data_IF_989940078005
#
_entry.id   IF_989940078005
#
_cell.length_a   1.000
_cell.length_b   1.000
_cell.length_c   1.000
_cell.angle_alpha   90.00
_cell.angle_beta   90.00
_cell.angle_gamma   90.00
#
_symmetry.space_group_name_H-M   'P 1'
#
loop_
_entity.id
_entity.type
_entity.pdbx_description
1 polymer ?
2 non-polymer ?
3 non-polymer ?
4 non-polymer ?
5 water ?
#
# COMPACT_ATOMS: atom_id res chain seq x y z
N UNK A 3 2.35 18.98 -14.60
CA UNK A 3 1.47 19.95 -15.24
C UNK A 3 1.00 21.04 -14.29
N UNK A 4 1.26 22.29 -14.68
CA UNK A 4 0.92 23.51 -13.94
C UNK A 4 -0.58 23.70 -13.85
N UNK A 5 -1.33 23.35 -14.91
CA UNK A 5 -2.79 23.49 -14.92
C UNK A 5 -3.45 22.57 -13.87
N UNK A 6 -3.01 21.31 -13.80
CA UNK A 6 -3.53 20.33 -12.85
C UNK A 6 -3.19 20.73 -11.43
N UNK A 7 -2.00 21.32 -11.20
CA UNK A 7 -1.65 21.84 -9.86
C UNK A 7 -2.64 22.93 -9.43
N UNK A 8 -2.92 23.89 -10.32
CA UNK A 8 -3.87 24.97 -10.05
C UNK A 8 -5.26 24.42 -9.76
N UNK A 9 -5.73 23.42 -10.54
CA UNK A 9 -7.07 22.80 -10.36
C UNK A 9 -7.22 22.17 -8.99
N UNK A 10 -6.12 21.59 -8.47
CA UNK A 10 -6.12 20.94 -7.19
C UNK A 10 -5.90 21.91 -6.05
N UNK A 11 -4.90 22.81 -6.18
CA UNK A 11 -4.52 23.74 -5.11
C UNK A 11 -5.55 24.81 -4.81
N UNK A 12 -6.38 25.14 -5.81
CA UNK A 12 -7.42 26.16 -5.65
C UNK A 12 -8.79 25.53 -5.33
N UNK A 13 -8.86 24.20 -5.26
CA UNK A 13 -10.13 23.54 -4.97
C UNK A 13 -10.43 23.50 -3.46
N UNK A 14 -11.73 23.50 -3.13
CA UNK A 14 -12.17 23.33 -1.75
C UNK A 14 -12.00 21.82 -1.43
N UNK A 15 -11.45 21.50 -0.26
CA UNK A 15 -11.25 20.11 0.12
C UNK A 15 -12.46 19.66 0.94
N UNK A 16 -13.28 18.72 0.43
CA UNK A 16 -14.44 18.25 1.20
C UNK A 16 -13.99 17.54 2.49
N UNK A 17 -14.91 17.43 3.46
CA UNK A 17 -14.63 16.79 4.75
C UNK A 17 -14.39 15.27 4.59
N UNK A 18 -13.76 14.64 5.62
CA UNK A 18 -13.55 13.19 5.63
C UNK A 18 -14.92 12.48 5.59
N UNK A 19 -15.92 13.04 6.31
CA UNK A 19 -17.29 12.51 6.35
C UNK A 19 -17.90 12.44 4.95
N UNK A 20 -17.85 13.57 4.20
CA UNK A 20 -18.38 13.66 2.82
C UNK A 20 -17.71 12.66 1.87
N UNK A 21 -16.37 12.56 1.94
CA UNK A 21 -15.56 11.67 1.10
C UNK A 21 -15.60 10.19 1.49
N UNK A 22 -16.14 9.87 2.69
CA UNK A 22 -16.30 8.51 3.26
C UNK A 22 -14.96 7.76 3.44
N UNK A 23 -13.86 8.51 3.57
CA UNK A 23 -12.50 7.96 3.71
C UNK A 23 -12.20 7.31 5.07
N UNK A 24 -13.09 7.47 6.06
CA UNK A 24 -12.90 6.85 7.38
C UNK A 24 -13.43 5.39 7.37
N UNK A 25 -14.19 5.03 6.32
CA UNK A 25 -14.80 3.71 6.16
C UNK A 25 -13.83 2.65 5.65
N UNK A 26 -13.80 1.48 6.32
CA UNK A 26 -12.99 0.36 5.87
C UNK A 26 -13.55 -0.18 4.55
N UNK A 27 -14.87 -0.03 4.34
CA UNK A 27 -15.59 -0.47 3.16
C UNK A 27 -15.46 0.45 1.94
N UNK A 28 -14.72 1.58 2.07
CA UNK A 28 -14.49 2.57 1.01
C UNK A 28 -14.18 1.97 -0.37
N UNK A 29 -14.70 2.60 -1.41
CA UNK A 29 -14.42 2.24 -2.80
C UNK A 29 -14.08 3.52 -3.60
N UNK A 30 -13.02 3.45 -4.40
CA UNK A 30 -12.55 4.56 -5.24
C UNK A 30 -13.23 4.55 -6.63
N UNK A 31 -13.97 3.47 -6.96
CA UNK A 31 -14.56 3.26 -8.29
C UNK A 31 -15.31 4.43 -8.91
N UNK A 32 -16.10 5.14 -8.09
CA UNK A 32 -16.97 6.26 -8.49
C UNK A 32 -16.23 7.59 -8.51
N UNK A 33 -15.02 7.64 -7.93
CA UNK A 33 -14.25 8.87 -7.86
C UNK A 33 -13.45 9.15 -9.11
N UNK A 34 -13.37 10.44 -9.46
CA UNK A 34 -12.56 10.96 -10.55
C UNK A 34 -11.14 11.09 -10.01
N UNK A 35 -10.14 11.22 -10.88
CA UNK A 35 -8.76 11.39 -10.44
C UNK A 35 -8.61 12.60 -9.53
N UNK A 36 -9.28 13.73 -9.87
CA UNK A 36 -9.24 14.93 -9.01
C UNK A 36 -9.77 14.62 -7.62
N UNK A 37 -10.87 13.83 -7.53
CA UNK A 37 -11.45 13.44 -6.24
C UNK A 37 -10.48 12.60 -5.40
N UNK A 38 -9.70 11.68 -6.02
CA UNK A 38 -8.70 10.92 -5.27
C UNK A 38 -7.60 11.83 -4.72
N UNK A 39 -7.24 12.89 -5.47
CA UNK A 39 -6.23 13.84 -5.01
C UNK A 39 -6.80 14.68 -3.84
N UNK A 40 -8.11 15.05 -3.91
CA UNK A 40 -8.76 15.81 -2.83
C UNK A 40 -8.82 14.95 -1.56
N UNK A 41 -9.17 13.66 -1.72
CA UNK A 41 -9.18 12.68 -0.62
C UNK A 41 -7.80 12.62 0.05
N UNK A 42 -6.73 12.60 -0.77
CA UNK A 42 -5.34 12.52 -0.28
C UNK A 42 -5.01 13.75 0.59
N UNK A 43 -5.36 14.97 0.13
CA UNK A 43 -5.14 16.19 0.93
C UNK A 43 -5.89 16.05 2.27
N UNK A 44 -7.15 15.60 2.20
CA UNK A 44 -7.96 15.40 3.41
C UNK A 44 -7.30 14.42 4.40
N UNK A 45 -6.65 13.37 3.89
CA UNK A 45 -5.94 12.39 4.73
C UNK A 45 -4.82 13.07 5.51
N UNK A 46 -3.99 13.89 4.82
CA UNK A 46 -2.88 14.63 5.45
C UNK A 46 -3.43 15.64 6.46
N UNK A 47 -4.51 16.34 6.08
CA UNK A 47 -5.14 17.36 6.94
C UNK A 47 -5.68 16.79 8.25
N UNK A 48 -6.52 15.74 8.15
CA UNK A 48 -7.20 15.15 9.32
C UNK A 48 -6.32 14.32 10.23
N UNK A 49 -5.13 13.96 9.76
CA UNK A 49 -4.16 13.24 10.58
C UNK A 49 -3.22 14.27 11.24
N UNK A 50 -3.63 15.57 11.15
CA UNK A 50 -2.94 16.75 11.68
C UNK A 50 -1.50 16.90 11.13
N UNK A 51 -1.21 16.38 9.92
CA UNK A 51 0.14 16.46 9.33
C UNK A 51 0.42 17.82 8.69
N UNK A 52 -0.59 18.42 8.02
CA UNK A 52 -0.48 19.74 7.38
C UNK A 52 -0.15 20.80 8.45
N UNK A 53 -0.92 20.80 9.55
CA UNK A 53 -0.74 21.71 10.69
C UNK A 53 0.56 21.40 11.45
N UNK A 54 0.76 20.13 11.89
CA UNK A 54 1.93 19.73 12.68
C UNK A 54 3.26 19.96 12.00
N UNK A 55 3.34 19.67 10.70
CA UNK A 55 4.58 19.79 9.95
C UNK A 55 4.69 21.03 9.11
N UNK A 56 3.77 22.00 9.33
CA UNK A 56 3.75 23.30 8.64
C UNK A 56 3.95 23.12 7.14
N UNK A 57 3.11 22.26 6.53
CA UNK A 57 3.19 21.92 5.12
C UNK A 57 2.57 23.01 4.26
N UNK A 58 3.30 23.45 3.23
CA UNK A 58 2.82 24.45 2.25
C UNK A 58 1.77 23.76 1.37
N UNK A 59 0.55 24.32 1.30
CA UNK A 59 -0.55 23.72 0.52
C UNK A 59 -0.17 23.42 -0.93
N UNK A 60 0.39 24.42 -1.63
CA UNK A 60 0.82 24.27 -3.02
C UNK A 60 1.85 23.14 -3.19
N UNK A 61 2.78 22.99 -2.22
CA UNK A 61 3.83 21.96 -2.27
C UNK A 61 3.22 20.58 -2.08
N UNK A 62 2.30 20.43 -1.10
CA UNK A 62 1.62 19.16 -0.88
C UNK A 62 0.84 18.76 -2.14
N UNK A 63 0.13 19.73 -2.75
CA UNK A 63 -0.64 19.51 -3.98
C UNK A 63 0.24 19.03 -5.13
N UNK A 64 1.38 19.71 -5.35
CA UNK A 64 2.35 19.34 -6.38
C UNK A 64 2.88 17.93 -6.14
N UNK A 65 3.25 17.61 -4.88
CA UNK A 65 3.77 16.28 -4.50
C UNK A 65 2.77 15.15 -4.80
N UNK A 66 1.49 15.32 -4.41
CA UNK A 66 0.43 14.34 -4.67
C UNK A 66 0.32 14.07 -6.18
N UNK A 67 0.25 15.13 -6.98
CA UNK A 67 0.15 15.01 -8.44
C UNK A 67 1.40 14.35 -9.02
N UNK A 68 2.59 14.63 -8.46
CA UNK A 68 3.83 14.00 -8.91
C UNK A 68 3.82 12.49 -8.58
N UNK A 69 3.34 12.13 -7.39
CA UNK A 69 3.21 10.71 -7.01
C UNK A 69 2.25 10.02 -7.98
N UNK A 70 1.02 10.58 -8.15
CA UNK A 70 0.01 10.04 -9.04
C UNK A 70 0.55 9.79 -10.47
N UNK A 71 1.25 10.81 -11.03
CA UNK A 71 1.88 10.81 -12.36
C UNK A 71 2.93 9.70 -12.51
N UNK A 72 3.61 9.34 -11.42
CA UNK A 72 4.65 8.31 -11.45
C UNK A 72 4.19 6.85 -11.26
N UNK A 73 2.88 6.63 -11.39
CA UNK A 73 2.28 5.30 -11.42
C UNK A 73 1.93 5.07 -12.88
N UNK A 74 2.16 3.85 -13.39
CA UNK A 74 1.90 3.55 -14.80
C UNK A 74 0.42 3.30 -15.04
N UNK A 75 -0.14 3.90 -16.08
CA UNK A 75 -1.55 3.73 -16.45
C UNK A 75 -1.83 2.44 -17.25
N UNK A 76 -0.78 1.71 -17.66
CA UNK A 76 -0.91 0.46 -18.40
C UNK A 76 -0.74 -0.75 -17.48
N UNK A 77 -0.71 -0.51 -16.15
CA UNK A 77 -0.56 -1.57 -15.14
C UNK A 77 -1.96 -1.81 -14.55
N UNK A 78 -2.47 -3.04 -14.69
CA UNK A 78 -3.83 -3.38 -14.27
C UNK A 78 -4.15 -3.14 -12.79
N UNK A 79 -3.27 -3.57 -11.89
CA UNK A 79 -3.50 -3.46 -10.46
C UNK A 79 -2.57 -2.47 -9.72
N UNK A 80 -1.24 -2.65 -9.83
CA UNK A 80 -0.26 -1.78 -9.16
C UNK A 80 -0.11 -0.41 -9.82
N UNK A 81 -1.20 0.37 -9.76
CA UNK A 81 -1.27 1.70 -10.33
C UNK A 81 -1.65 2.71 -9.24
N UNK A 82 -1.90 3.99 -9.61
CA UNK A 82 -2.29 5.04 -8.66
C UNK A 82 -3.50 4.63 -7.79
N UNK A 83 -4.54 4.02 -8.40
CA UNK A 83 -5.72 3.62 -7.62
C UNK A 83 -5.42 2.65 -6.47
N UNK A 84 -4.49 1.71 -6.67
CA UNK A 84 -4.11 0.79 -5.60
C UNK A 84 -3.31 1.50 -4.51
N UNK A 85 -2.36 2.39 -4.91
CA UNK A 85 -1.58 3.17 -3.94
C UNK A 85 -2.52 4.08 -3.13
N UNK A 86 -3.49 4.71 -3.83
CA UNK A 86 -4.50 5.55 -3.20
C UNK A 86 -5.34 4.74 -2.19
N UNK A 87 -5.78 3.53 -2.59
CA UNK A 87 -6.57 2.66 -1.71
C UNK A 87 -5.76 2.20 -0.52
N UNK A 88 -4.44 1.96 -0.71
CA UNK A 88 -3.55 1.55 0.38
C UNK A 88 -3.50 2.69 1.41
N UNK A 89 -3.30 3.95 0.94
CA UNK A 89 -3.28 5.13 1.82
C UNK A 89 -4.61 5.29 2.51
N UNK A 90 -5.74 5.07 1.80
CA UNK A 90 -7.07 5.20 2.41
C UNK A 90 -7.23 4.16 3.50
N UNK A 91 -6.77 2.91 3.25
CA UNK A 91 -6.84 1.89 4.29
C UNK A 91 -5.97 2.30 5.49
N UNK A 92 -4.78 2.91 5.25
CA UNK A 92 -3.91 3.40 6.32
C UNK A 92 -4.67 4.46 7.12
N UNK A 93 -5.35 5.40 6.44
CA UNK A 93 -6.13 6.44 7.10
C UNK A 93 -7.25 5.84 7.96
N UNK A 94 -7.99 4.87 7.39
CA UNK A 94 -9.09 4.22 8.10
C UNK A 94 -8.58 3.44 9.32
N UNK A 95 -7.44 2.72 9.18
CA UNK A 95 -6.84 1.95 10.29
C UNK A 95 -6.34 2.91 11.38
N UNK A 96 -5.81 4.07 10.98
CA UNK A 96 -5.36 5.08 11.94
C UNK A 96 -6.56 5.74 12.66
N UNK A 97 -7.61 6.11 11.91
CA UNK A 97 -8.79 6.78 12.48
C UNK A 97 -9.81 5.82 13.06
N UNK A 98 -10.62 5.14 12.22
CA UNK A 98 -11.62 4.16 12.65
C UNK A 98 -10.97 3.02 13.43
N UNK A 99 -9.84 2.51 12.95
CA UNK A 99 -9.13 1.41 13.62
C UNK A 99 -8.35 1.79 14.86
N UNK A 100 -8.31 3.09 15.17
CA UNK A 100 -7.63 3.70 16.34
C UNK A 100 -6.10 3.44 16.45
N UNK A 101 -5.42 3.26 15.30
CA UNK A 101 -3.95 3.07 15.30
C UNK A 101 -3.20 4.39 15.59
N UNK A 102 -3.82 5.54 15.23
CA UNK A 102 -3.26 6.88 15.44
C UNK A 102 -2.74 7.05 16.87
N UNK A 103 -3.55 6.60 17.87
CA UNK A 103 -3.31 6.66 19.31
C UNK A 103 -2.01 6.02 19.78
N UNK A 104 -1.51 5.06 19.00
CA UNK A 104 -0.35 4.24 19.31
C UNK A 104 0.95 4.69 18.67
N UNK A 105 0.87 5.69 17.77
CA UNK A 105 2.03 6.16 17.04
C UNK A 105 2.26 7.66 17.20
N UNK A 106 3.50 8.10 16.88
CA UNK A 106 3.89 9.51 16.93
C UNK A 106 3.47 10.15 15.61
N UNK A 107 3.41 11.50 15.58
CA UNK A 107 3.10 12.26 14.36
C UNK A 107 4.12 11.91 13.26
N UNK A 108 5.42 11.75 13.62
CA UNK A 108 6.47 11.44 12.63
C UNK A 108 6.25 10.08 11.95
N UNK A 109 5.85 9.06 12.74
CA UNK A 109 5.56 7.71 12.21
C UNK A 109 4.33 7.80 11.29
N UNK A 110 3.28 8.54 11.71
CA UNK A 110 2.06 8.69 10.92
C UNK A 110 2.40 9.38 9.58
N UNK A 111 3.21 10.43 9.61
CA UNK A 111 3.67 11.16 8.41
C UNK A 111 4.37 10.20 7.45
N UNK A 112 5.32 9.42 7.97
CA UNK A 112 6.08 8.44 7.20
C UNK A 112 5.17 7.34 6.66
N UNK A 113 4.24 6.82 7.47
CA UNK A 113 3.32 5.77 7.01
C UNK A 113 2.43 6.21 5.85
N UNK A 114 1.87 7.43 5.93
CA UNK A 114 0.98 7.93 4.86
C UNK A 114 1.74 8.13 3.54
N UNK A 115 2.95 8.73 3.62
CA UNK A 115 3.81 8.94 2.45
C UNK A 115 4.19 7.56 1.88
N UNK A 116 4.59 6.61 2.74
CA UNK A 116 4.98 5.27 2.27
C UNK A 116 3.82 4.57 1.60
N UNK A 117 2.61 4.67 2.19
CA UNK A 117 1.42 4.04 1.60
C UNK A 117 1.14 4.56 0.19
N UNK A 118 1.23 5.89 0.00
CA UNK A 118 1.02 6.53 -1.29
C UNK A 118 2.13 6.23 -2.30
N UNK A 119 3.38 6.03 -1.81
CA UNK A 119 4.56 5.83 -2.66
C UNK A 119 5.04 4.40 -2.85
N UNK A 120 4.51 3.43 -2.09
CA UNK A 120 5.03 2.05 -2.02
C UNK A 120 5.14 1.24 -3.30
N UNK A 121 4.41 1.62 -4.38
CA UNK A 121 4.46 0.91 -5.65
C UNK A 121 4.84 1.83 -6.80
N UNK A 122 5.47 2.99 -6.50
CA UNK A 122 5.81 3.97 -7.55
C UNK A 122 6.54 3.30 -8.72
N UNK A 123 6.05 3.57 -9.94
CA UNK A 123 6.61 3.06 -11.19
C UNK A 123 6.64 1.53 -11.24
N UNK A 124 5.62 0.89 -10.64
CA UNK A 124 5.55 -0.57 -10.69
C UNK A 124 5.38 -0.97 -12.16
N UNK A 125 6.22 -1.87 -12.68
CA UNK A 125 6.13 -2.23 -14.11
C UNK A 125 5.02 -3.24 -14.46
N UNK A 126 4.38 -3.80 -13.44
CA UNK A 126 3.34 -4.81 -13.63
C UNK A 126 3.90 -6.21 -13.80
N UNK A 127 5.15 -6.42 -13.36
CA UNK A 127 5.90 -7.69 -13.37
C UNK A 127 6.54 -7.89 -11.98
N UNK A 128 6.70 -9.16 -11.54
CA UNK A 128 7.26 -9.53 -10.23
C UNK A 128 8.77 -9.32 -10.13
N UNK A 129 9.31 -9.39 -8.88
CA UNK A 129 10.75 -9.34 -8.63
C UNK A 129 11.47 -10.45 -9.40
N UNK A 130 10.88 -11.67 -9.35
CA UNK A 130 11.42 -12.86 -10.03
C UNK A 130 11.58 -12.64 -11.53
N UNK A 131 10.59 -11.98 -12.17
CA UNK A 131 10.62 -11.66 -13.60
C UNK A 131 11.82 -10.77 -13.93
N UNK A 132 12.07 -9.73 -13.09
CA UNK A 132 13.15 -8.76 -13.29
C UNK A 132 14.52 -9.41 -13.16
N UNK A 133 14.64 -10.38 -12.23
CA UNK A 133 15.87 -11.15 -12.06
C UNK A 133 16.03 -12.06 -13.31
N UNK A 134 14.92 -12.70 -13.75
CA UNK A 134 14.86 -13.59 -14.94
C UNK A 134 15.27 -12.93 -16.25
N UNK A 135 14.70 -11.74 -16.54
CA UNK A 135 14.97 -11.00 -17.77
C UNK A 135 16.28 -10.21 -17.68
N UNK A 136 17.06 -10.43 -16.60
CA UNK A 136 18.33 -9.75 -16.30
C UNK A 136 18.18 -8.23 -16.42
N UNK A 137 17.07 -7.66 -15.87
CA UNK A 137 16.79 -6.22 -15.93
C UNK A 137 17.83 -5.43 -15.14
N UNK A 138 18.12 -4.18 -15.57
CA UNK A 138 19.07 -3.29 -14.92
C UNK A 138 18.75 -3.02 -13.46
N UNK A 139 17.44 -3.00 -13.12
CA UNK A 139 16.97 -2.81 -11.74
C UNK A 139 17.44 -3.94 -10.83
N UNK A 140 17.33 -5.20 -11.31
CA UNK A 140 17.73 -6.41 -10.56
C UNK A 140 19.23 -6.39 -10.27
N UNK A 141 20.01 -5.78 -11.16
CA UNK A 141 21.44 -5.63 -10.99
C UNK A 141 21.76 -4.53 -9.97
N UNK A 142 21.02 -3.41 -10.02
CA UNK A 142 21.18 -2.26 -9.13
C UNK A 142 21.00 -2.61 -7.64
N UNK A 143 20.11 -3.59 -7.32
CA UNK A 143 19.78 -3.97 -5.94
C UNK A 143 20.05 -5.43 -5.54
N UNK A 144 21.01 -6.11 -6.22
CA UNK A 144 21.48 -7.49 -5.95
C UNK A 144 20.37 -8.55 -5.84
N UNK A 145 19.32 -8.46 -6.68
CA UNK A 145 18.18 -9.38 -6.73
C UNK A 145 17.29 -9.42 -5.45
N UNK A 146 17.59 -8.55 -4.47
CA UNK A 146 16.87 -8.49 -3.21
C UNK A 146 15.85 -7.34 -3.25
N UNK A 147 14.58 -7.66 -3.06
CA UNK A 147 13.47 -6.70 -3.03
C UNK A 147 13.66 -5.61 -4.12
N UNK A 148 13.91 -6.05 -5.36
CA UNK A 148 14.23 -5.21 -6.52
C UNK A 148 13.21 -4.05 -6.68
N UNK A 149 11.94 -4.39 -6.84
CA UNK A 149 10.84 -3.44 -7.02
C UNK A 149 10.75 -2.50 -5.85
N UNK A 150 10.86 -3.02 -4.61
CA UNK A 150 10.71 -2.23 -3.38
C UNK A 150 11.79 -1.20 -3.21
N UNK A 151 13.06 -1.57 -3.55
CA UNK A 151 14.15 -0.61 -3.53
C UNK A 151 13.90 0.46 -4.61
N UNK A 152 13.35 0.05 -5.77
CA UNK A 152 13.05 0.98 -6.88
C UNK A 152 11.91 1.93 -6.48
N UNK A 153 10.86 1.42 -5.79
CA UNK A 153 9.74 2.27 -5.36
C UNK A 153 10.24 3.36 -4.38
N UNK A 154 11.17 3.02 -3.48
CA UNK A 154 11.74 4.00 -2.55
C UNK A 154 12.62 5.01 -3.29
N UNK A 155 13.41 4.54 -4.27
CA UNK A 155 14.25 5.43 -5.09
C UNK A 155 13.33 6.46 -5.79
N UNK A 156 12.20 6.01 -6.35
CA UNK A 156 11.23 6.91 -6.99
C UNK A 156 10.60 7.89 -5.97
N UNK A 157 10.32 7.40 -4.76
CA UNK A 157 9.76 8.20 -3.65
C UNK A 157 10.71 9.34 -3.25
N UNK A 158 12.00 9.01 -3.06
CA UNK A 158 13.07 9.98 -2.74
C UNK A 158 13.23 11.02 -3.85
N UNK A 159 13.28 10.55 -5.13
CA UNK A 159 13.39 11.40 -6.33
C UNK A 159 12.31 12.48 -6.30
N UNK A 160 11.03 12.08 -6.05
CA UNK A 160 9.92 13.01 -5.97
C UNK A 160 10.13 13.96 -4.77
N UNK A 161 10.49 13.43 -3.58
CA UNK A 161 10.72 14.26 -2.39
C UNK A 161 11.85 15.26 -2.55
N UNK A 162 12.85 14.96 -3.40
CA UNK A 162 13.98 15.83 -3.69
C UNK A 162 13.71 16.77 -4.87
N UNK A 163 12.60 16.59 -5.62
CA UNK A 163 12.27 17.41 -6.79
C UNK A 163 11.83 18.82 -6.42
N UNK A 164 12.34 19.86 -7.15
CA UNK A 164 11.93 21.25 -6.85
C UNK A 164 10.41 21.43 -6.85
N UNK A 165 9.91 22.07 -5.82
CA UNK A 165 8.49 22.35 -5.62
C UNK A 165 7.69 21.21 -5.02
N UNK A 166 8.32 20.05 -4.74
CA UNK A 166 7.64 18.85 -4.21
C UNK A 166 8.13 18.42 -2.83
N UNK A 167 8.99 19.22 -2.20
CA UNK A 167 9.64 18.91 -0.94
C UNK A 167 8.72 19.12 0.26
N UNK A 168 7.78 18.18 0.46
CA UNK A 168 6.81 18.25 1.57
C UNK A 168 7.45 18.09 2.97
N UNK A 169 8.71 17.65 3.00
CA UNK A 169 9.48 17.44 4.24
C UNK A 169 10.51 18.54 4.49
N UNK A 170 10.58 19.58 3.60
CA UNK A 170 11.53 20.71 3.66
C UNK A 170 11.54 21.48 4.99
N UNK A 171 10.40 21.48 5.70
CA UNK A 171 10.23 22.17 6.97
C UNK A 171 10.66 21.39 8.20
N UNK A 172 10.80 20.03 8.09
CA UNK A 172 11.25 19.16 9.20
C UNK A 172 12.67 19.51 9.61
N UNK A 173 13.01 19.29 10.89
CA UNK A 173 14.39 19.50 11.37
C UNK A 173 15.24 18.37 10.74
N UNK A 174 16.58 18.53 10.69
CA UNK A 174 17.44 17.49 10.10
C UNK A 174 17.24 16.10 10.71
N UNK A 175 17.21 16.01 12.05
CA UNK A 175 16.98 14.73 12.75
C UNK A 175 15.62 14.13 12.42
N UNK A 176 14.56 14.96 12.37
CA UNK A 176 13.22 14.49 12.00
C UNK A 176 13.21 13.98 10.54
N UNK A 177 13.83 14.75 9.62
CA UNK A 177 13.92 14.42 8.20
C UNK A 177 14.58 13.05 7.96
N UNK A 178 15.77 12.82 8.57
CA UNK A 178 16.54 11.58 8.47
C UNK A 178 15.74 10.38 9.01
N UNK A 179 15.12 10.56 10.19
CA UNK A 179 14.26 9.54 10.82
C UNK A 179 13.09 9.18 9.92
N UNK A 180 12.39 10.20 9.37
CA UNK A 180 11.23 9.98 8.49
C UNK A 180 11.64 9.18 7.24
N UNK A 181 12.73 9.59 6.56
CA UNK A 181 13.19 8.87 5.36
C UNK A 181 13.51 7.39 5.66
N UNK A 182 14.13 7.14 6.83
CA UNK A 182 14.46 5.78 7.28
C UNK A 182 13.16 4.97 7.48
N UNK A 183 12.16 5.58 8.16
CA UNK A 183 10.86 4.93 8.38
C UNK A 183 10.17 4.65 7.02
N UNK A 184 10.16 5.64 6.09
CA UNK A 184 9.57 5.48 4.75
C UNK A 184 10.24 4.31 4.02
N UNK A 185 11.59 4.29 4.01
CA UNK A 185 12.36 3.22 3.35
C UNK A 185 11.98 1.84 3.90
N UNK A 186 11.95 1.68 5.23
CA UNK A 186 11.60 0.42 5.90
C UNK A 186 10.17 0.01 5.62
N UNK A 187 9.23 1.01 5.61
CA UNK A 187 7.81 0.76 5.37
C UNK A 187 7.59 0.29 3.92
N UNK A 188 8.31 0.90 2.96
CA UNK A 188 8.19 0.48 1.54
C UNK A 188 8.80 -0.91 1.34
N UNK A 189 9.99 -1.16 1.91
CA UNK A 189 10.62 -2.47 1.78
C UNK A 189 9.72 -3.57 2.36
N UNK A 190 8.99 -3.24 3.44
CA UNK A 190 8.05 -4.18 4.09
C UNK A 190 6.99 -4.72 3.14
N UNK A 191 6.63 -3.96 2.06
CA UNK A 191 5.64 -4.38 1.06
C UNK A 191 6.08 -5.57 0.20
N UNK A 192 7.35 -6.00 0.34
CA UNK A 192 7.82 -7.20 -0.32
C UNK A 192 7.27 -8.35 0.53
N UNK A 193 6.32 -9.12 -0.01
CA UNK A 193 5.72 -10.25 0.71
C UNK A 193 6.74 -11.25 1.26
N UNK A 194 7.94 -11.36 0.63
CA UNK A 194 9.01 -12.24 1.12
C UNK A 194 9.51 -11.75 2.47
N UNK A 195 9.58 -10.42 2.68
CA UNK A 195 9.99 -9.83 3.97
C UNK A 195 8.88 -9.97 5.01
N UNK A 196 7.61 -9.90 4.57
CA UNK A 196 6.48 -10.13 5.47
C UNK A 196 6.55 -11.55 6.04
N UNK A 197 6.72 -12.57 5.17
CA UNK A 197 6.79 -13.97 5.59
C UNK A 197 7.99 -14.18 6.54
N UNK A 198 9.14 -13.57 6.21
CA UNK A 198 10.38 -13.66 6.98
C UNK A 198 10.23 -13.14 8.44
N UNK A 199 9.48 -12.04 8.61
CA UNK A 199 9.33 -11.32 9.89
C UNK A 199 8.05 -11.54 10.68
N UNK A 200 6.98 -12.04 10.06
CA UNK A 200 5.69 -12.17 10.74
C UNK A 200 5.66 -13.07 12.00
N UNK A 201 6.44 -14.16 11.98
CA UNK A 201 6.53 -15.12 13.08
C UNK A 201 6.87 -14.41 14.38
N UNK A 202 7.88 -13.53 14.32
CA UNK A 202 8.32 -12.70 15.45
C UNK A 202 7.18 -11.82 15.96
N UNK A 203 6.41 -11.20 15.02
CA UNK A 203 5.31 -10.33 15.37
C UNK A 203 4.18 -11.12 16.07
N UNK A 204 3.79 -12.26 15.53
CA UNK A 204 2.72 -13.10 16.09
C UNK A 204 3.10 -13.67 17.44
N UNK A 205 4.40 -14.00 17.64
CA UNK A 205 4.93 -14.51 18.90
C UNK A 205 4.89 -13.42 19.96
N UNK A 206 5.22 -12.16 19.59
CA UNK A 206 5.19 -11.04 20.54
C UNK A 206 3.77 -10.83 21.06
N UNK A 207 2.77 -10.89 20.15
CA UNK A 207 1.35 -10.76 20.54
C UNK A 207 0.92 -11.95 21.42
N UNK A 208 1.22 -13.20 20.99
CA UNK A 208 0.84 -14.43 21.71
C UNK A 208 1.33 -14.47 23.16
N UNK A 209 2.55 -13.97 23.39
CA UNK A 209 3.19 -13.92 24.72
C UNK A 209 2.86 -12.63 25.49
N UNK A 210 2.03 -11.72 24.90
CA UNK A 210 1.67 -10.42 25.50
C UNK A 210 2.94 -9.59 25.76
N UNK A 211 3.97 -9.77 24.91
CA UNK A 211 5.24 -9.05 25.05
C UNK A 211 5.25 -7.86 24.10
N UNK A 212 4.15 -7.65 23.34
CA UNK A 212 4.07 -6.56 22.37
C UNK A 212 4.15 -5.21 23.02
N UNK A 213 5.24 -4.50 22.74
CA UNK A 213 5.50 -3.20 23.35
C UNK A 213 5.96 -2.20 22.31
N UNK A 214 5.07 -1.26 21.96
CA UNK A 214 5.33 -0.21 20.99
C UNK A 214 6.41 0.81 21.39
N UNK A 215 6.84 0.80 22.67
CA UNK A 215 7.89 1.68 23.19
C UNK A 215 9.29 1.19 22.79
N UNK A 216 9.42 -0.11 22.47
CA UNK A 216 10.66 -0.75 22.02
C UNK A 216 10.85 -0.34 20.53
N UNK A 217 11.99 0.29 20.16
CA UNK A 217 12.19 0.75 18.77
C UNK A 217 12.17 -0.36 17.72
N UNK A 218 12.74 -1.53 18.04
CA UNK A 218 12.77 -2.70 17.16
C UNK A 218 11.34 -3.25 16.93
N UNK A 219 10.51 -3.24 17.98
CA UNK A 219 9.11 -3.71 17.89
C UNK A 219 8.28 -2.72 17.11
N UNK A 220 8.54 -1.40 17.29
CA UNK A 220 7.84 -0.33 16.57
C UNK A 220 8.03 -0.51 15.07
N UNK A 221 9.28 -0.71 14.61
CA UNK A 221 9.62 -0.92 13.20
C UNK A 221 8.92 -2.19 12.69
N UNK A 222 8.96 -3.27 13.46
CA UNK A 222 8.31 -4.52 13.10
C UNK A 222 6.80 -4.29 12.91
N UNK A 223 6.15 -3.53 13.83
CA UNK A 223 4.72 -3.25 13.74
C UNK A 223 4.38 -2.43 12.50
N UNK A 224 5.20 -1.42 12.19
CA UNK A 224 4.96 -0.57 11.01
C UNK A 224 5.02 -1.38 9.73
N UNK A 225 5.94 -2.35 9.65
CA UNK A 225 6.09 -3.28 8.52
C UNK A 225 4.81 -4.12 8.34
N UNK A 226 4.31 -4.68 9.45
CA UNK A 226 3.10 -5.51 9.44
C UNK A 226 1.88 -4.68 9.01
N UNK A 227 1.78 -3.44 9.49
CA UNK A 227 0.69 -2.51 9.16
C UNK A 227 0.72 -2.16 7.67
N UNK A 228 1.93 -2.02 7.10
CA UNK A 228 2.09 -1.76 5.66
C UNK A 228 1.52 -2.92 4.84
N UNK A 229 1.85 -4.18 5.22
CA UNK A 229 1.32 -5.36 4.53
C UNK A 229 -0.21 -5.42 4.69
N UNK A 230 -0.72 -5.17 5.89
CA UNK A 230 -2.18 -5.20 6.15
C UNK A 230 -2.91 -4.26 5.21
N UNK A 231 -2.35 -3.03 5.02
CA UNK A 231 -2.96 -2.01 4.14
C UNK A 231 -2.80 -2.41 2.67
N UNK A 232 -1.61 -2.90 2.31
CA UNK A 232 -1.30 -3.31 0.95
C UNK A 232 -2.26 -4.40 0.42
N UNK A 233 -2.59 -5.38 1.28
CA UNK A 233 -3.46 -6.50 0.88
C UNK A 233 -4.94 -6.24 1.13
N UNK A 234 -5.28 -5.09 1.76
CA UNK A 234 -6.63 -4.75 2.22
C UNK A 234 -7.78 -4.84 1.23
N UNK A 235 -7.49 -4.86 -0.10
CA UNK A 235 -8.54 -5.02 -1.10
C UNK A 235 -9.20 -6.41 -0.91
N UNK A 236 -8.44 -7.38 -0.38
CA UNK A 236 -8.92 -8.74 -0.10
C UNK A 236 -9.96 -8.78 1.02
N UNK A 237 -10.09 -7.68 1.82
CA UNK A 237 -11.03 -7.56 2.95
C UNK A 237 -12.30 -6.78 2.61
N UNK A 238 -12.36 -6.18 1.42
CA UNK A 238 -13.49 -5.33 1.01
C UNK A 238 -14.81 -6.10 0.85
N UNK A 239 -15.99 -5.43 0.91
CA UNK A 239 -17.26 -6.15 0.66
C UNK A 239 -17.13 -6.93 -0.66
N UNK A 240 -17.60 -8.18 -0.67
CA UNK A 240 -17.50 -9.09 -1.83
C UNK A 240 -17.49 -8.45 -3.23
N UNK A 241 -18.51 -7.65 -3.67
CA UNK A 241 -18.47 -7.09 -5.04
C UNK A 241 -17.26 -6.20 -5.34
N UNK A 242 -16.82 -5.40 -4.37
CA UNK A 242 -15.64 -4.53 -4.50
C UNK A 242 -14.38 -5.39 -4.59
N UNK A 243 -14.23 -6.38 -3.70
CA UNK A 243 -13.08 -7.30 -3.65
C UNK A 243 -12.98 -8.12 -4.96
N UNK A 244 -14.14 -8.56 -5.48
CA UNK A 244 -14.21 -9.36 -6.71
C UNK A 244 -13.70 -8.56 -7.91
N UNK A 245 -14.07 -7.26 -8.01
CA UNK A 245 -13.64 -6.40 -9.11
C UNK A 245 -12.14 -6.16 -9.04
N UNK A 246 -11.58 -5.94 -7.84
CA UNK A 246 -10.14 -5.75 -7.69
C UNK A 246 -9.39 -7.06 -7.98
N UNK A 247 -9.93 -8.24 -7.54
CA UNK A 247 -9.29 -9.55 -7.82
C UNK A 247 -9.14 -9.77 -9.32
N UNK A 248 -10.11 -9.25 -10.10
CA UNK A 248 -10.11 -9.31 -11.58
C UNK A 248 -8.90 -8.51 -12.09
N UNK A 249 -8.60 -7.34 -11.47
CA UNK A 249 -7.46 -6.49 -11.86
C UNK A 249 -6.15 -7.18 -11.47
N UNK A 250 -6.09 -7.78 -10.26
CA UNK A 250 -4.93 -8.53 -9.75
C UNK A 250 -4.60 -9.65 -10.77
N UNK A 251 -5.61 -10.45 -11.13
CA UNK A 251 -5.50 -11.57 -12.08
C UNK A 251 -5.04 -11.07 -13.45
N UNK A 252 -5.62 -9.94 -13.95
CA UNK A 252 -5.28 -9.33 -15.23
C UNK A 252 -3.79 -8.99 -15.27
N UNK A 253 -3.26 -8.42 -14.17
CA UNK A 253 -1.85 -8.06 -14.11
C UNK A 253 -0.97 -9.28 -14.14
N UNK A 254 -1.33 -10.32 -13.35
CA UNK A 254 -0.58 -11.57 -13.31
C UNK A 254 -0.57 -12.25 -14.68
N UNK A 255 -1.73 -12.27 -15.35
CA UNK A 255 -1.83 -12.90 -16.69
C UNK A 255 -1.06 -12.10 -17.74
N UNK A 256 -0.98 -10.76 -17.57
CA UNK A 256 -0.23 -9.88 -18.48
C UNK A 256 1.27 -10.22 -18.39
N UNK A 257 1.76 -10.53 -17.17
CA UNK A 257 3.16 -10.93 -16.95
C UNK A 257 3.40 -12.28 -17.64
N UNK A 258 2.45 -13.20 -17.48
CA UNK A 258 2.50 -14.54 -18.08
C UNK A 258 2.59 -14.47 -19.59
N UNK A 259 1.86 -13.49 -20.21
CA UNK A 259 1.89 -13.27 -21.67
C UNK A 259 3.27 -12.81 -22.06
N UNK A 260 3.87 -11.95 -21.22
CA UNK A 260 5.22 -11.43 -21.45
C UNK A 260 6.23 -12.58 -21.34
N UNK A 261 6.05 -13.49 -20.36
CA UNK A 261 6.94 -14.65 -20.17
C UNK A 261 6.84 -15.63 -21.34
N UNK A 262 5.62 -15.89 -21.84
CA UNK A 262 5.40 -16.75 -23.00
C UNK A 262 6.09 -16.19 -24.26
N UNK A 263 5.94 -14.88 -24.50
CA UNK A 263 6.47 -14.22 -25.69
C UNK A 263 8.00 -14.00 -25.62
N UNK A 264 8.50 -13.46 -24.51
CA UNK A 264 9.92 -13.12 -24.34
C UNK A 264 10.83 -14.29 -23.96
N UNK A 265 10.38 -15.18 -23.06
CA UNK A 265 11.16 -16.30 -22.54
C UNK A 265 10.79 -17.68 -23.07
N UNK A 266 9.59 -17.82 -23.71
CA UNK A 266 9.06 -19.06 -24.29
C UNK A 266 8.78 -20.16 -23.24
N UNK A 267 8.40 -19.75 -22.03
CA UNK A 267 8.09 -20.69 -20.95
C UNK A 267 6.58 -20.75 -20.74
N UNK A 268 6.11 -21.86 -20.15
CA UNK A 268 4.72 -21.95 -19.69
C UNK A 268 4.76 -21.19 -18.35
N UNK A 269 3.97 -20.12 -18.15
CA UNK A 269 4.03 -19.40 -16.86
C UNK A 269 3.57 -20.23 -15.66
N UNK A 270 3.89 -19.76 -14.45
CA UNK A 270 3.42 -20.40 -13.20
C UNK A 270 1.90 -20.24 -13.22
N UNK A 271 1.16 -21.14 -12.54
CA UNK A 271 -0.32 -21.10 -12.49
C UNK A 271 -0.84 -19.70 -12.19
N UNK A 272 -0.21 -18.99 -11.22
CA UNK A 272 -0.57 -17.63 -10.82
C UNK A 272 -0.58 -16.64 -11.99
N UNK A 273 0.41 -16.78 -12.89
CA UNK A 273 0.66 -15.94 -14.04
C UNK A 273 0.09 -16.53 -15.34
N UNK A 274 -0.52 -17.73 -15.28
CA UNK A 274 -1.01 -18.44 -16.48
C UNK A 274 -2.51 -18.31 -16.71
N UNK A 275 -2.92 -17.49 -17.72
CA UNK A 275 -4.34 -17.29 -18.08
C UNK A 275 -5.02 -18.60 -18.44
N UNK A 276 -4.27 -19.57 -19.01
CA UNK A 276 -4.83 -20.87 -19.35
C UNK A 276 -5.21 -21.66 -18.10
N UNK A 277 -4.59 -21.32 -16.95
CA UNK A 277 -4.88 -21.96 -15.67
C UNK A 277 -5.64 -21.02 -14.71
N UNK A 278 -6.52 -20.18 -15.30
CA UNK A 278 -7.39 -19.26 -14.57
C UNK A 278 -8.35 -20.00 -13.64
N UNK A 279 -8.55 -21.30 -13.89
CA UNK A 279 -9.38 -22.17 -13.06
C UNK A 279 -8.87 -22.30 -11.61
N UNK A 280 -7.56 -22.05 -11.36
CA UNK A 280 -6.95 -22.14 -10.04
C UNK A 280 -7.21 -20.93 -9.14
N UNK A 281 -7.71 -19.80 -9.70
CA UNK A 281 -7.95 -18.57 -8.93
C UNK A 281 -8.71 -18.77 -7.61
N UNK A 282 -9.96 -19.30 -7.60
CA UNK A 282 -10.67 -19.44 -6.32
C UNK A 282 -9.93 -20.28 -5.28
N UNK A 283 -9.40 -21.49 -5.65
CA UNK A 283 -8.67 -22.33 -4.68
C UNK A 283 -7.38 -21.64 -4.22
N UNK A 284 -6.71 -20.94 -5.14
CA UNK A 284 -5.50 -20.20 -4.79
C UNK A 284 -5.81 -19.02 -3.88
N UNK A 285 -6.95 -18.32 -4.09
CA UNK A 285 -7.38 -17.21 -3.22
C UNK A 285 -7.65 -17.72 -1.80
N UNK A 286 -8.33 -18.88 -1.67
CA UNK A 286 -8.61 -19.48 -0.35
C UNK A 286 -7.28 -19.78 0.39
N UNK A 287 -6.36 -20.44 -0.32
CA UNK A 287 -5.06 -20.80 0.25
C UNK A 287 -4.29 -19.59 0.73
N UNK A 288 -4.25 -18.55 -0.13
CA UNK A 288 -3.54 -17.28 0.16
C UNK A 288 -4.16 -16.53 1.33
N UNK A 289 -5.51 -16.45 1.40
CA UNK A 289 -6.18 -15.81 2.53
C UNK A 289 -5.85 -16.57 3.83
N UNK A 290 -5.96 -17.91 3.79
CA UNK A 290 -5.67 -18.76 4.96
C UNK A 290 -4.20 -18.66 5.40
N UNK A 291 -3.26 -18.73 4.45
CA UNK A 291 -1.82 -18.76 4.78
C UNK A 291 -1.19 -17.43 5.04
N UNK A 292 -1.61 -16.38 4.30
CA UNK A 292 -1.01 -15.07 4.36
C UNK A 292 -1.82 -14.02 5.10
N UNK A 293 -3.12 -13.92 4.75
CA UNK A 293 -4.01 -12.87 5.24
C UNK A 293 -4.59 -12.97 6.62
N UNK A 294 -5.28 -14.07 6.91
CA UNK A 294 -6.04 -14.18 8.17
C UNK A 294 -5.26 -13.91 9.45
N UNK A 295 -4.09 -14.54 9.63
CA UNK A 295 -3.29 -14.35 10.84
C UNK A 295 -2.86 -12.90 10.98
N UNK A 296 -2.59 -12.21 9.86
CA UNK A 296 -2.21 -10.81 9.89
C UNK A 296 -3.37 -9.95 10.39
N UNK A 297 -4.57 -10.11 9.81
CA UNK A 297 -5.73 -9.34 10.28
C UNK A 297 -6.14 -9.71 11.71
N UNK A 298 -5.90 -10.97 12.12
CA UNK A 298 -6.18 -11.42 13.50
C UNK A 298 -5.23 -10.66 14.45
N UNK A 299 -3.91 -10.63 14.11
CA UNK A 299 -2.89 -9.95 14.92
C UNK A 299 -3.17 -8.45 15.05
N UNK A 300 -3.52 -7.77 13.93
CA UNK A 300 -3.85 -6.36 13.95
C UNK A 300 -5.11 -6.10 14.84
N UNK A 301 -6.08 -7.03 14.84
CA UNK A 301 -7.28 -6.87 15.71
C UNK A 301 -6.88 -7.02 17.18
N UNK A 302 -5.94 -7.93 17.49
CA UNK A 302 -5.43 -8.09 18.86
C UNK A 302 -4.73 -6.79 19.31
N UNK A 303 -4.06 -6.08 18.37
CA UNK A 303 -3.39 -4.79 18.63
C UNK A 303 -4.42 -3.69 18.89
N UNK A 304 -5.46 -3.61 18.03
CA UNK A 304 -6.53 -2.62 18.20
C UNK A 304 -7.83 -3.25 17.74
N UNK A 305 -8.76 -3.48 18.69
CA UNK A 305 -10.04 -4.14 18.43
C UNK A 305 -10.82 -3.48 17.31
N UNK A 306 -10.71 -2.13 17.18
CA UNK A 306 -11.40 -1.34 16.17
C UNK A 306 -11.00 -1.67 14.72
N UNK A 307 -9.91 -2.47 14.54
CA UNK A 307 -9.45 -2.96 13.24
C UNK A 307 -10.18 -4.24 12.80
N UNK A 308 -11.08 -4.76 13.66
CA UNK A 308 -11.89 -5.95 13.39
C UNK A 308 -12.54 -5.96 11.99
N UNK A 309 -13.11 -4.82 11.43
CA UNK A 309 -13.75 -4.92 10.10
C UNK A 309 -12.86 -5.50 8.99
N UNK A 310 -11.54 -5.28 9.06
CA UNK A 310 -10.58 -5.85 8.12
C UNK A 310 -10.59 -7.37 8.24
N UNK A 311 -10.57 -7.88 9.49
CA UNK A 311 -10.59 -9.34 9.72
C UNK A 311 -11.95 -9.91 9.29
N UNK A 312 -13.03 -9.23 9.66
CA UNK A 312 -14.39 -9.67 9.32
C UNK A 312 -14.57 -9.80 7.79
N UNK A 313 -14.17 -8.77 7.04
CA UNK A 313 -14.24 -8.76 5.58
C UNK A 313 -13.40 -9.83 4.94
N UNK A 314 -12.22 -10.11 5.51
CA UNK A 314 -11.31 -11.16 5.05
C UNK A 314 -11.95 -12.55 5.23
N UNK A 315 -12.56 -12.80 6.39
CA UNK A 315 -13.25 -14.07 6.67
C UNK A 315 -14.42 -14.28 5.71
N UNK A 316 -15.21 -13.22 5.48
CA UNK A 316 -16.39 -13.26 4.59
C UNK A 316 -15.94 -13.59 3.16
N UNK A 317 -14.82 -12.97 2.72
CA UNK A 317 -14.29 -13.22 1.38
C UNK A 317 -13.73 -14.64 1.24
N UNK A 318 -13.10 -15.17 2.30
CA UNK A 318 -12.60 -16.54 2.30
C UNK A 318 -13.76 -17.52 2.05
N UNK A 319 -14.89 -17.33 2.78
CA UNK A 319 -16.08 -18.17 2.65
C UNK A 319 -16.66 -18.12 1.22
N UNK A 320 -16.70 -16.92 0.61
CA UNK A 320 -17.20 -16.70 -0.76
C UNK A 320 -16.31 -17.36 -1.81
N UNK A 321 -14.98 -17.20 -1.73
CA UNK A 321 -14.03 -17.86 -2.63
C UNK A 321 -14.10 -19.38 -2.50
N UNK A 322 -14.25 -19.90 -1.25
CA UNK A 322 -14.37 -21.33 -0.98
C UNK A 322 -15.62 -21.92 -1.64
N UNK A 323 -16.77 -21.20 -1.61
CA UNK A 323 -18.02 -21.66 -2.24
C UNK A 323 -17.82 -21.78 -3.76
N UNK A 324 -16.94 -20.92 -4.34
CA UNK A 324 -16.64 -20.98 -5.76
C UNK A 324 -15.68 -22.12 -6.11
N UNK A 325 -14.69 -22.42 -5.23
CA UNK A 325 -13.68 -23.47 -5.42
C UNK A 325 -14.18 -24.89 -5.15
N UNK A 326 -15.07 -25.06 -4.16
CA UNK A 326 -15.60 -26.38 -3.78
C UNK A 326 -16.40 -27.08 -4.88
#
# INVERSE_FOLDING_TARGET
>A
EEETRELQSLAAAVVPSAQTLKITDFSFSDFELSDLETALCTIRMFTDLNLVQNFQMKHEVLCRWILSVKKNYRKNVAYHNWRHAFNTAQCMFAALKAGKIQNKLTDLEILALLIAALSHDLDHPGVSNQFLINTNSELALMYNDESVLEHHHFDQCLMILNSPGNQILSGLSIEEYKTTLKIIKQAILATDLALYIKRRGEFFELIRKNQFNLEDPHEKELFLAMLMTACDLSAITKPWPIQQRIAELVATEFFDQGDRERKELNIEPTDLMNREKKNKIPSMQVGFIDAICLQLYEALTHVSEDCFPLLDGCRKNRQKWQALAE
#
